data_IF_988161635792
#
_entry.id   IF_988161635792
#
_cell.length_a   1.000
_cell.length_b   1.000
_cell.length_c   1.000
_cell.angle_alpha   90.00
_cell.angle_beta   90.00
_cell.angle_gamma   90.00
#
_symmetry.space_group_name_H-M   'P 1'
#
loop_
_entity.id
_entity.type
_entity.pdbx_description
1 polymer ?
#
# COMPACT_ATOMS: atom_id res chain seq x y z
N UNK A 1 -9.04 -6.84 -9.74
CA UNK A 1 -8.22 -6.41 -9.76
C UNK A 1 -7.12 -6.31 -10.07
N UNK A 2 -6.36 -7.07 -10.13
CA UNK A 2 -5.07 -7.04 -10.89
C UNK A 2 -4.62 -7.79 -12.27
N UNK A 3 -5.78 -8.67 -12.50
CA UNK A 3 -5.82 -9.60 -13.26
C UNK A 3 -5.39 -8.85 -14.52
N UNK A 4 -5.83 -7.71 -15.26
CA UNK A 4 -5.93 -7.01 -16.27
C UNK A 4 -4.07 -6.57 -16.43
N UNK A 5 -3.87 -5.90 -15.59
CA UNK A 5 -2.50 -6.01 -15.47
C UNK A 5 -1.27 -6.93 -15.73
N UNK A 6 -1.87 -7.80 -14.99
CA UNK A 6 -1.29 -9.73 -14.96
C UNK A 6 -1.47 -10.26 -16.52
N UNK A 7 -2.34 -9.98 -17.16
CA UNK A 7 -2.43 -10.51 -18.60
C UNK A 7 -1.13 -10.00 -19.77
N UNK A 8 -1.65 -8.48 -19.37
CA UNK A 8 -0.49 -7.79 -20.08
C UNK A 8 1.17 -7.96 -19.69
N UNK A 9 1.35 -8.24 -18.81
CA UNK A 9 2.45 -8.30 -18.40
C UNK A 9 3.26 -9.78 -18.92
N UNK A 10 2.13 -10.69 -18.60
CA UNK A 10 2.19 -12.56 -18.88
C UNK A 10 2.87 -12.40 -20.47
N UNK A 11 2.17 -11.39 -21.18
CA UNK A 11 1.78 -11.84 -23.05
C UNK A 11 3.24 -11.01 -23.36
N UNK A 12 3.94 -9.55 -22.54
CA UNK A 12 4.66 -9.21 -22.78
C UNK A 12 6.21 -10.51 -22.56
N UNK A 13 5.89 -10.86 -21.53
CA UNK A 13 7.23 -11.52 -20.99
C UNK A 13 7.24 -12.81 -21.16
N UNK A 14 6.18 -13.71 -21.86
CA UNK A 14 6.60 -14.60 -22.96
C UNK A 14 7.12 -14.29 -24.12
N UNK A 15 7.07 -13.37 -24.69
CA UNK A 15 7.78 -13.42 -25.98
C UNK A 15 9.58 -13.03 -25.83
N UNK A 16 9.87 -12.21 -24.41
CA UNK A 16 11.23 -12.38 -23.84
C UNK A 16 11.75 -13.79 -23.28
N UNK A 17 11.37 -14.90 -22.96
CA UNK A 17 11.57 -15.84 -22.76
C UNK A 17 12.72 -16.54 -23.79
N UNK A 18 12.54 -16.36 -24.95
CA UNK A 18 13.14 -16.72 -26.39
C UNK A 18 14.46 -16.66 -26.66
N UNK A 19 15.00 -15.34 -25.61
CA UNK A 19 16.19 -14.93 -25.86
C UNK A 19 17.79 -15.23 -24.59
N UNK A 20 18.38 -15.61 -25.53
CA UNK A 20 19.68 -16.10 -25.06
C UNK A 20 20.81 -15.09 -24.11
N UNK A 21 20.34 -14.20 -24.14
CA UNK A 21 21.51 -12.55 -23.31
C UNK A 21 20.02 -11.72 -23.28
N UNK A 22 20.45 -10.83 -22.20
CA UNK A 22 20.28 -9.32 -22.06
C UNK A 22 20.42 -8.13 -22.86
N UNK A 23 20.23 -8.02 -24.17
CA UNK A 23 21.05 -6.77 -24.71
C UNK A 23 20.21 -5.87 -24.37
N UNK A 24 20.99 -4.51 -24.03
CA UNK A 24 20.48 -3.02 -24.09
C UNK A 24 18.88 -3.02 -25.24
N UNK A 25 19.13 -3.20 -26.45
CA UNK A 25 17.86 -3.43 -27.50
C UNK A 25 17.08 -4.52 -26.88
N UNK A 26 16.86 -5.30 -26.94
CA UNK A 26 16.00 -6.28 -25.45
C UNK A 26 15.16 -6.13 -24.83
N UNK A 27 16.21 -5.03 -23.83
CA UNK A 27 15.78 -4.30 -22.79
C UNK A 27 14.57 -3.13 -22.66
N UNK A 28 15.24 -2.44 -24.22
CA UNK A 28 14.05 -1.26 -24.55
C UNK A 28 12.74 -1.96 -24.91
N UNK A 29 12.84 -3.22 -26.07
CA UNK A 29 12.06 -3.42 -26.18
C UNK A 29 10.47 -3.96 -25.23
N UNK A 30 11.20 -4.67 -24.23
CA UNK A 30 10.57 -5.18 -23.13
C UNK A 30 10.67 -4.19 -22.12
N UNK A 31 11.34 -2.85 -22.18
CA UNK A 31 10.62 -1.85 -21.20
C UNK A 31 9.69 -0.89 -22.03
N UNK A 32 9.30 -1.29 -23.46
CA UNK A 32 8.07 -0.42 -24.05
C UNK A 32 7.02 -1.26 -23.80
N UNK A 33 7.32 -2.40 -23.92
CA UNK A 33 5.93 -3.26 -23.47
C UNK A 33 5.16 -3.69 -22.29
N UNK A 34 6.24 -3.43 -21.26
CA UNK A 34 5.68 -3.26 -19.92
C UNK A 34 5.05 -1.38 -19.85
N UNK A 35 5.45 -0.86 -20.36
CA UNK A 35 5.31 0.56 -20.39
C UNK A 35 3.73 0.40 -21.32
N UNK A 36 3.80 -0.06 -21.51
CA UNK A 36 2.21 -0.04 -22.73
C UNK A 36 1.18 -0.57 -21.64
N UNK A 37 1.80 -1.96 -20.91
CA UNK A 37 0.83 -2.72 -19.98
C UNK A 37 0.48 -1.58 -18.75
N UNK A 38 1.28 -0.74 -18.46
CA UNK A 38 1.00 -0.37 -17.48
C UNK A 38 0.09 0.66 -17.49
N UNK A 39 0.09 1.42 -18.73
CA UNK A 39 -0.69 2.60 -18.86
C UNK A 39 -2.05 2.11 -19.43
N UNK A 40 -1.93 0.92 -19.92
CA UNK A 40 -3.27 0.27 -19.97
C UNK A 40 -4.27 -0.13 -19.21
N UNK A 41 -3.62 -0.34 -18.33
CA UNK A 41 -4.21 -0.66 -16.12
C UNK A 41 -4.16 0.80 -15.46
N UNK A 42 -4.17 1.92 -16.59
CA UNK A 42 -4.68 3.38 -15.68
C UNK A 42 -3.84 3.70 -14.85
N UNK A 43 -2.29 3.25 -14.95
CA UNK A 43 -1.22 3.74 -14.18
C UNK A 43 -0.97 5.08 -14.68
N UNK A 44 -0.83 5.94 -13.88
CA UNK A 44 -0.23 7.32 -13.66
C UNK A 44 0.91 7.80 -14.62
N UNK A 45 1.17 8.40 -15.28
CA UNK A 45 2.07 8.33 -16.66
C UNK A 45 3.13 8.87 -16.18
N UNK A 46 3.53 9.79 -14.99
CA UNK A 46 4.30 10.30 -13.96
C UNK A 46 5.00 9.06 -13.03
N UNK A 47 4.70 7.54 -12.72
CA UNK A 47 4.56 6.53 -12.27
C UNK A 47 5.27 5.37 -13.04
N UNK A 48 4.46 5.74 -13.93
CA UNK A 48 4.88 5.12 -15.50
C UNK A 48 6.50 5.04 -16.05
N UNK A 49 6.42 6.46 -16.17
CA UNK A 49 7.86 7.13 -16.25
C UNK A 49 9.11 6.68 -15.43
N UNK A 50 8.79 6.58 -14.09
CA UNK A 50 9.54 6.79 -13.12
C UNK A 50 9.97 5.22 -12.71
N UNK A 51 9.40 4.37 -13.17
CA UNK A 51 9.38 2.42 -12.64
C UNK A 51 10.13 2.02 -14.00
N UNK A 52 9.74 2.49 -15.43
CA UNK A 52 10.50 2.09 -16.64
C UNK A 52 11.73 2.56 -16.29
N UNK A 53 12.04 3.74 -15.91
CA UNK A 53 13.51 4.22 -15.97
C UNK A 53 14.00 3.60 -14.83
N UNK A 54 13.90 3.40 -13.92
CA UNK A 54 14.61 2.34 -12.35
C UNK A 54 14.83 0.62 -13.20
N UNK A 55 13.68 0.26 -13.87
CA UNK A 55 13.97 -0.73 -14.19
C UNK A 55 15.12 -1.02 -15.41
N UNK A 56 14.81 -0.02 -16.24
CA UNK A 56 16.25 -0.05 -17.22
C UNK A 56 17.69 0.19 -16.22
N UNK A 57 17.70 1.15 -15.49
CA UNK A 57 19.01 0.88 -14.25
C UNK A 57 19.42 0.16 -14.05
N UNK A 58 18.16 -0.90 -13.47
CA UNK A 58 18.42 -2.25 -12.63
C UNK A 58 18.69 -3.03 -13.64
N UNK A 59 18.10 -3.47 -14.69
CA UNK A 59 18.37 -4.29 -15.82
C UNK A 59 19.46 -4.27 -16.56
N UNK A 60 20.32 -3.44 -16.95
CA UNK A 60 22.07 -2.88 -17.35
C UNK A 60 22.84 -3.28 -16.27
N UNK A 61 22.75 -3.58 -14.90
CA UNK A 61 23.89 -3.34 -13.93
C UNK A 61 23.62 -4.92 -13.13
N UNK A 62 22.30 -5.76 -13.64
CA UNK A 62 22.59 -7.03 -13.31
C UNK A 62 23.43 -7.90 -14.13
N UNK A 63 24.77 -8.03 -13.36
CA UNK A 63 25.17 -9.43 -13.86
C UNK A 63 24.05 -10.54 -13.81
N UNK A 64 23.23 -11.28 -15.09
CA UNK A 64 22.70 -12.48 -14.46
C UNK A 64 22.90 -13.70 -13.75
N UNK A 65 22.22 -13.67 -12.77
CA UNK A 65 22.84 -15.37 -11.64
C UNK A 65 22.81 -16.20 -12.95
N UNK A 66 23.94 -16.79 -12.45
CA UNK A 66 24.34 -18.10 -13.68
C UNK A 66 23.32 -19.07 -13.99
N UNK A 67 22.40 -18.94 -13.02
CA UNK A 67 21.30 -19.69 -13.09
C UNK A 67 20.18 -19.34 -13.71
N UNK A 68 19.82 -17.95 -14.04
CA UNK A 68 18.66 -17.72 -14.75
C UNK A 68 18.94 -17.34 -15.91
N UNK A 69 17.45 -17.58 -16.72
CA UNK A 69 17.65 -17.15 -17.83
C UNK A 69 17.05 -15.75 -17.72
N UNK A 70 17.98 -14.26 -19.08
CA UNK A 70 17.26 -13.33 -19.35
C UNK A 70 16.07 -12.23 -18.85
N UNK A 71 15.19 -13.19 -19.43
CA UNK A 71 13.65 -13.45 -19.14
C UNK A 71 13.46 -13.40 -17.73
N UNK A 72 13.96 -15.00 -16.79
CA UNK A 72 13.54 -14.42 -15.57
C UNK A 72 13.93 -13.13 -14.57
N UNK A 73 15.52 -12.80 -15.00
CA UNK A 73 16.24 -11.88 -14.50
C UNK A 73 15.43 -10.67 -14.62
N UNK A 74 15.22 -10.45 -15.35
CA UNK A 74 14.33 -9.06 -16.52
C UNK A 74 12.43 -9.36 -15.46
N UNK A 75 11.93 -10.41 -15.22
CA UNK A 75 10.77 -10.26 -14.29
C UNK A 75 11.33 -10.21 -13.18
N UNK A 76 11.77 -10.81 -12.59
CA UNK A 76 12.71 -10.40 -10.91
C UNK A 76 12.95 -8.66 -10.93
N UNK A 77 13.54 -7.88 -11.77
CA UNK A 77 13.96 -6.96 -11.76
C UNK A 77 12.18 -5.92 -11.57
N UNK A 78 11.13 -6.57 -12.94
CA UNK A 78 9.64 -5.83 -13.00
C UNK A 78 9.33 -6.54 -11.73
N UNK A 79 9.38 -7.00 -11.08
CA UNK A 79 8.66 -7.85 -9.73
C UNK A 79 9.31 -6.84 -8.68
N UNK A 80 10.70 -6.69 -8.03
CA UNK A 80 11.07 -5.76 -7.36
C UNK A 80 10.97 -4.41 -7.73
N UNK A 81 10.93 -4.05 -8.23
CA UNK A 81 10.42 -2.34 -8.85
C UNK A 81 8.63 -2.06 -8.33
N UNK A 82 8.13 -3.04 -8.72
CA UNK A 82 6.68 -3.21 -8.71
C UNK A 82 6.32 -3.10 -7.04
N UNK A 83 6.87 -3.93 -6.32
CA UNK A 83 6.85 -4.34 -5.07
C UNK A 83 7.67 -2.92 -4.14
N UNK A 84 8.75 -2.49 -4.98
CA UNK A 84 9.14 -1.02 -4.01
C UNK A 84 8.92 -0.08 -3.89
N UNK A 85 8.19 0.24 -5.20
CA UNK A 85 6.73 1.05 -5.62
C UNK A 85 5.49 1.17 -4.57
N UNK A 86 5.11 -0.40 -4.16
CA UNK A 86 3.86 -0.61 -3.44
C UNK A 86 4.34 -0.29 -2.28
N UNK A 87 5.50 -0.24 -1.53
CA UNK A 87 6.42 -0.71 -0.44
C UNK A 87 6.48 -2.17 -0.13
N UNK A 88 7.48 -2.03 0.66
CA UNK A 88 7.99 -3.62 0.94
C UNK A 88 7.32 -4.23 2.04
N UNK A 89 6.17 -4.06 3.26
CA UNK A 89 5.99 -4.60 3.85
C UNK A 89 4.56 -3.64 4.27
N UNK A 90 3.26 -4.78 4.57
CA UNK A 90 1.97 -4.42 5.15
C UNK A 90 2.23 -3.48 6.43
N UNK A 91 1.40 -1.97 6.33
CA UNK A 91 1.43 -1.41 7.25
C UNK A 91 0.00 -1.40 7.80
N UNK A 92 0.43 -1.18 9.20
CA UNK A 92 -0.60 -1.58 10.32
C UNK A 92 -1.09 -0.16 10.65
N UNK A 93 -2.31 -0.03 11.22
CA UNK A 93 -2.59 1.07 11.45
C UNK A 93 -2.10 1.65 13.29
N UNK A 94 -1.53 2.95 13.38
CA UNK A 94 -0.98 3.50 14.43
C UNK A 94 -1.94 3.43 15.56
N UNK A 95 -1.84 2.23 16.56
CA UNK A 95 -3.28 2.38 17.40
C UNK A 95 -2.36 2.62 18.93
N UNK A 96 -1.50 2.70 19.00
CA UNK A 96 0.06 3.23 19.59
C UNK A 96 -0.49 4.29 20.34
N UNK A 97 -1.39 5.23 20.61
CA UNK A 97 -1.92 6.34 21.37
C UNK A 97 -2.33 6.43 22.52
N UNK A 98 -2.42 7.77 23.35
CA UNK A 98 -3.62 7.37 24.05
C UNK A 98 -5.25 7.03 23.92
N UNK A 99 -6.06 6.76 24.38
CA UNK A 99 -7.54 5.95 23.99
C UNK A 99 -8.42 7.72 24.51
N UNK A 100 -9.04 7.82 23.57
CA UNK A 100 -9.26 7.39 22.29
C UNK A 100 -8.76 7.11 20.93
N UNK A 101 -8.27 5.95 20.51
CA UNK A 101 -7.72 6.56 19.03
C UNK A 101 -8.28 6.99 18.32
N UNK A 102 -7.81 8.60 17.48
CA UNK A 102 -8.70 8.87 16.49
C UNK A 102 -8.18 8.57 15.09
N UNK A 103 -9.26 8.34 14.12
CA UNK A 103 -8.82 8.24 12.86
C UNK A 103 -10.33 8.65 12.24
N UNK A 104 -9.58 9.59 10.90
CA UNK A 104 -9.56 10.31 10.36
C UNK A 104 -10.03 10.13 8.70
N UNK A 105 -11.38 9.76 8.56
CA UNK A 105 -11.41 9.27 6.70
C UNK A 105 -11.33 10.61 6.16
N UNK A 106 -10.67 10.78 4.89
CA UNK A 106 -10.61 11.78 4.25
C UNK A 106 -10.76 11.33 2.57
N UNK A 107 -11.13 11.95 1.66
CA UNK A 107 -10.89 11.58 0.04
C UNK A 107 -12.41 12.45 -0.84
N UNK A 108 -12.24 11.87 -1.65
CA UNK A 108 -13.52 12.25 -2.62
C UNK A 108 -14.90 11.54 -2.41
N UNK A 109 -16.15 12.28 -2.93
CA UNK A 109 -17.14 11.82 -2.98
C UNK A 109 -17.46 10.46 -3.57
N UNK A 110 -17.78 9.96 -3.19
CA UNK A 110 -18.16 8.34 -3.82
C UNK A 110 -17.04 7.24 -3.83
N UNK A 111 -15.75 7.54 -3.00
CA UNK A 111 -14.99 6.52 -2.60
C UNK A 111 -15.46 5.97 -1.93
N UNK A 112 -16.70 5.54 -1.28
CA UNK A 112 -16.62 4.63 0.13
C UNK A 112 -16.04 4.82 1.16
N UNK A 113 -16.16 6.55 1.62
CA UNK A 113 -15.09 6.26 2.87
C UNK A 113 -16.82 5.33 3.97
N UNK A 114 -17.54 6.41 3.92
CA UNK A 114 -18.73 5.81 5.46
C UNK A 114 -18.91 4.69 5.14
N UNK A 115 -19.14 3.32 4.15
CA UNK A 115 -18.43 2.25 3.90
C UNK A 115 -17.85 1.71 4.39
N UNK A 116 -16.33 2.24 4.45
CA UNK A 116 -15.00 2.04 4.50
C UNK A 116 -15.14 1.92 6.60
N UNK A 117 -15.50 3.20 6.36
CA UNK A 117 -15.84 3.49 8.17
C UNK A 117 -16.50 1.88 8.72
N UNK A 118 -17.74 1.70 8.27
CA UNK A 118 -18.57 0.86 8.48
C UNK A 118 -17.61 -0.75 8.65
N UNK A 119 -17.05 -0.98 7.98
CA UNK A 119 -16.19 -2.34 6.78
C UNK A 119 -14.87 -2.45 8.45
N UNK A 120 -14.40 -1.14 8.67
CA UNK A 120 -12.80 -0.97 9.43
C UNK A 120 -13.37 -1.20 10.98
N UNK A 121 -14.63 -0.37 11.31
CA UNK A 121 -15.02 -0.71 12.59
C UNK A 121 -15.59 -2.50 12.97
N UNK A 122 -15.75 -2.74 12.03
CA UNK A 122 -16.45 -4.62 12.22
C UNK A 122 -15.07 -5.02 12.05
N UNK A 123 -13.71 -4.50 11.22
CA UNK A 123 -12.75 -5.19 11.37
C UNK A 123 -11.92 -5.16 12.49
N UNK A 124 -12.24 -4.13 13.39
CA UNK A 124 -11.54 -3.80 14.36
C UNK A 124 -11.98 -4.26 15.89
N UNK A 125 -13.14 -4.05 15.95
CA UNK A 125 -13.95 -4.92 17.01
C UNK A 125 -13.61 -6.33 16.80
N UNK A 126 -13.75 -7.07 15.83
CA UNK A 126 -13.69 -8.90 15.62
C UNK A 126 -12.05 -9.49 15.43
N UNK A 127 -11.44 -8.44 14.67
CA UNK A 127 -9.75 -8.89 14.64
C UNK A 127 -9.02 -8.35 15.84
N UNK A 128 -9.76 -7.09 16.04
CA UNK A 128 -8.26 -6.27 17.08
C UNK A 128 -9.18 -6.48 18.56
N UNK A 129 -10.08 -6.83 18.81
CA UNK A 129 -10.92 -6.98 19.77
C UNK A 129 -10.88 -5.21 20.55
N UNK A 130 -11.06 -4.51 19.67
CA UNK A 130 -11.04 -2.96 20.32
C UNK A 130 -13.10 -2.69 20.38
N UNK A 131 -13.27 -1.54 21.09
CA UNK A 131 -14.13 -1.12 21.56
C UNK A 131 -14.55 0.08 20.79
N UNK A 132 -15.09 0.18 19.44
CA UNK A 132 -15.16 1.25 18.60
C UNK A 132 -16.26 2.08 18.85
N UNK A 133 -16.47 3.29 18.51
CA UNK A 133 -17.44 4.47 17.83
C UNK A 133 -17.47 4.50 16.69
N UNK A 134 -18.20 5.18 16.27
CA UNK A 134 -18.01 6.03 14.51
C UNK A 134 -18.92 7.55 14.93
N UNK A 135 -18.64 7.97 14.12
CA UNK A 135 -19.34 9.76 14.04
C UNK A 135 -19.51 10.07 12.33
N UNK A 136 -20.13 10.43 12.08
CA UNK A 136 -20.63 11.27 10.94
C UNK A 136 -20.07 12.68 11.40
N UNK A 137 -19.00 13.69 10.53
CA UNK A 137 -19.10 14.73 10.00
C UNK A 137 -19.57 15.15 9.03
N UNK A 138 -20.22 14.38 8.11
CA UNK A 138 -20.72 14.91 6.86
C UNK A 138 -22.29 15.29 6.99
N UNK A 139 -22.01 16.91 7.11
CA UNK A 139 -23.36 17.62 7.48
C UNK A 139 -24.25 17.70 6.42
N UNK A 140 -23.37 17.77 5.25
CA UNK A 140 -23.95 18.13 3.81
C UNK A 140 -24.96 17.19 3.51
N UNK A 141 -24.75 16.07 3.89
CA UNK A 141 -25.49 14.65 3.07
C UNK A 141 -26.46 14.13 4.47
N UNK A 142 -26.99 14.68 4.89
CA UNK A 142 -28.42 13.93 5.63
C UNK A 142 -28.54 12.21 6.05
N UNK A 143 -28.66 11.81 4.50
CA UNK A 143 -28.67 10.20 4.05
C UNK A 143 -27.37 9.47 4.71
N UNK A 144 -26.18 10.20 4.67
CA UNK A 144 -24.94 9.48 5.26
C UNK A 144 -24.90 9.49 6.16
N UNK A 145 -25.21 10.47 7.53
CA UNK A 145 -25.44 10.14 8.61
C UNK A 145 -26.40 8.60 8.98
N UNK A 146 -27.54 9.11 8.56
CA UNK A 146 -28.41 7.67 8.94
C UNK A 146 -27.95 6.60 8.42
N UNK A 147 -27.15 6.11 7.10
CA UNK A 147 -26.25 5.41 6.57
C UNK A 147 -25.48 4.61 7.39
N UNK A 148 -24.76 5.83 8.10
CA UNK A 148 -23.32 5.53 9.28
C UNK A 148 -24.07 5.07 10.19
N UNK A 149 -25.04 5.74 10.47
CA UNK A 149 -25.81 4.73 11.52
C UNK A 149 -26.09 3.63 11.82
N UNK A 150 -26.79 2.87 10.46
CA UNK A 150 -27.43 1.46 9.93
C UNK A 150 -26.00 1.08 9.73
N UNK A 151 -25.30 1.42 9.27
CA UNK A 151 -24.10 0.55 9.33
C UNK A 151 -23.62 -0.02 10.54
N UNK A 152 -23.53 1.38 11.85
CA UNK A 152 -22.98 1.01 12.62
C UNK A 152 -23.57 -0.48 13.75
N UNK A 153 -25.46 -0.29 13.78
CA UNK A 153 -25.86 -0.90 14.32
C UNK A 153 -25.90 -2.55 13.73
N UNK A 154 -25.58 -2.28 12.45
CA UNK A 154 -25.38 -3.81 11.84
C UNK A 154 -24.11 -4.40 12.16
N UNK A 155 -22.91 -4.21 11.88
CA UNK A 155 -21.75 -4.38 12.74
C UNK A 155 -21.51 -4.29 14.14
N UNK A 156 -22.58 -3.68 15.03
CA UNK A 156 -22.46 -3.61 16.16
C UNK A 156 -21.74 -2.73 17.34
N UNK A 157 -21.88 -1.44 16.69
CA UNK A 157 -20.45 -0.52 16.88
C UNK A 157 -21.18 0.47 17.84
N UNK A 158 -20.70 1.84 18.51
CA UNK A 158 -21.15 2.76 19.20
C UNK A 158 -21.20 3.27 17.73
N UNK A 159 -22.53 3.88 17.63
CA UNK A 159 -22.58 5.51 16.93
C UNK A 159 -22.65 6.41 17.81
N UNK A 160 -22.41 7.83 17.24
CA UNK A 160 -22.59 9.02 18.01
C UNK A 160 -23.23 9.79 17.34
N UNK A 161 -24.56 10.22 17.91
CA UNK A 161 -25.65 11.00 17.02
C UNK A 161 -25.09 12.11 16.68
N UNK A 162 -25.25 12.58 15.57
CA UNK A 162 -24.52 13.65 15.00
C UNK A 162 -25.90 14.49 13.82
N UNK A 163 -26.52 15.81 13.88
CA UNK A 163 -26.98 16.28 12.77
C UNK A 163 -26.46 17.47 11.88
N UNK A 164 -27.14 17.71 11.14
CA UNK A 164 -26.95 18.43 9.67
C UNK A 164 -26.88 19.94 10.03
N UNK A 165 -27.40 20.40 11.39
CA UNK A 165 -27.78 21.93 11.55
C UNK A 165 -26.18 22.44 12.39
N UNK A 166 -25.49 21.19 13.01
CA UNK A 166 -24.27 21.49 13.43
C UNK A 166 -22.78 21.63 12.47
N UNK A 167 -22.11 21.97 13.42
CA UNK A 167 -20.36 22.43 12.54
C UNK A 167 -19.79 21.04 12.81
N UNK A 168 -19.26 20.28 12.08
CA UNK A 168 -18.06 19.13 12.23
C UNK A 168 -17.56 19.56 12.88
N UNK A 169 -16.85 20.21 12.80
CA UNK A 169 -15.80 20.41 14.29
C UNK A 169 -16.79 20.29 15.74
N UNK A 170 -17.74 20.43 15.76
CA UNK A 170 -18.19 20.91 17.45
C UNK A 170 -18.50 18.87 17.31
N UNK A 171 -19.26 18.70 16.51
CA UNK A 171 -19.59 17.18 16.21
C UNK A 171 -18.73 16.20 16.86
N UNK A 172 -17.18 16.28 16.28
CA UNK A 172 -15.97 15.40 16.52
C UNK A 172 -15.45 15.47 17.99
N UNK A 173 -15.85 16.98 17.95
CA UNK A 173 -15.57 17.12 19.20
C UNK A 173 -16.26 16.47 21.04
N UNK A 174 -17.55 16.82 20.65
CA UNK A 174 -18.36 16.19 21.34
C UNK A 174 -18.26 14.65 21.32
N UNK A 175 -17.96 14.08 20.38
CA UNK A 175 -17.83 12.37 20.17
C UNK A 175 -16.53 12.21 20.89
N UNK A 176 -15.52 12.61 20.37
CA UNK A 176 -14.15 12.50 21.49
C UNK A 176 -14.59 12.13 23.41
N UNK A 177 -15.26 13.61 23.78
CA UNK A 177 -15.40 13.61 24.62
C UNK A 177 -16.81 12.56 25.26
N UNK A 178 -17.39 12.08 24.34
CA UNK A 178 -18.08 10.37 24.93
C UNK A 178 -17.78 9.16 24.33
N UNK A 179 -16.74 9.43 23.85
CA UNK A 179 -15.54 7.93 23.64
C UNK A 179 -15.04 7.86 24.64
N UNK A 180 -14.27 8.79 25.53
CA UNK A 180 -13.57 8.84 26.56
C UNK A 180 -14.29 8.55 27.78
N UNK A 181 -15.42 9.06 28.01
CA UNK A 181 -16.81 8.59 29.15
C UNK A 181 -17.43 7.54 28.93
N UNK A 182 -17.12 7.04 27.66
CA UNK A 182 -17.94 5.44 27.28
C UNK A 182 -16.79 4.44 27.44
N UNK A 183 -15.29 4.76 27.49
CA UNK A 183 -14.13 4.08 27.48
C UNK A 183 -13.85 3.34 26.16
N UNK A 184 -13.97 3.95 25.11
CA UNK A 184 -14.16 3.15 23.28
C UNK A 184 -12.49 3.47 23.56
N UNK A 185 -11.94 2.63 22.78
CA UNK A 185 -10.58 2.43 22.33
C UNK A 185 -10.26 3.18 20.85
N UNK A 186 -11.30 2.98 20.33
CA UNK A 186 -10.93 3.77 18.73
C UNK A 186 -11.97 4.43 18.54
N UNK A 187 -12.19 5.61 17.86
CA UNK A 187 -13.32 6.69 17.50
C UNK A 187 -12.80 6.76 15.68
N UNK A 188 -13.60 6.35 15.08
CA UNK A 188 -13.64 6.17 13.55
C UNK A 188 -14.68 7.66 12.52
N UNK A 189 -13.71 8.53 12.12
CA UNK A 189 -14.85 10.27 12.29
C UNK A 189 -14.42 9.90 10.67
N UNK A 190 -15.99 9.87 9.93
CA UNK A 190 -16.34 9.51 8.59
C UNK A 190 -16.97 11.42 8.31
N UNK A 191 -15.88 11.99 6.80
CA UNK A 191 -16.09 13.19 6.82
C UNK A 191 -16.71 13.57 5.50
N UNK A 192 -17.25 14.28 5.04
CA UNK A 192 -17.78 15.13 3.58
C UNK A 192 -16.62 14.51 2.32
N UNK A 193 -17.55 13.79 1.48
CA UNK A 193 -16.61 14.21 0.11
C UNK A 193 -16.24 15.48 0.13
N UNK A 194 -15.20 15.58 -0.57
CA UNK A 194 -14.59 16.55 -0.92
C UNK A 194 -13.87 16.68 -2.43
N UNK A 195 -14.49 17.35 -3.52
CA UNK A 195 -13.62 17.70 -4.67
C UNK A 195 -12.18 18.17 -4.19
N UNK A 196 -11.29 17.83 -5.15
CA UNK A 196 -10.17 18.41 -5.05
C UNK A 196 -9.15 19.70 -4.93
N UNK A 197 -10.63 20.46 -6.21
CA UNK A 197 -10.50 21.60 -6.25
C UNK A 197 -11.66 22.86 -5.30
N UNK A 198 -11.91 21.96 -4.82
CA UNK A 198 -12.53 23.15 -4.12
C UNK A 198 -11.95 23.69 -2.69
N UNK A 199 -10.71 24.95 -3.24
CA UNK A 199 -10.27 25.34 -1.97
C UNK A 199 -10.91 25.36 -0.61
N UNK A 200 -12.33 25.93 -0.47
CA UNK A 200 -12.97 26.01 0.45
C UNK A 200 -13.69 24.79 1.57
N UNK A 201 -14.28 23.66 0.97
CA UNK A 201 -14.21 22.34 1.62
C UNK A 201 -12.52 21.71 1.86
N UNK A 202 -11.52 22.11 1.32
CA UNK A 202 -10.23 21.55 1.69
C UNK A 202 -9.44 22.24 2.90
N UNK A 203 -10.05 23.88 2.98
CA UNK A 203 -10.05 24.11 4.54
C UNK A 203 -10.72 23.95 5.35
N UNK A 204 -11.67 23.54 5.64
CA UNK A 204 -12.72 22.88 6.62
C UNK A 204 -12.04 21.80 6.93
N UNK A 205 -12.01 20.95 5.86
CA UNK A 205 -11.03 19.70 6.57
C UNK A 205 -9.86 19.63 7.08
N UNK A 206 -9.05 20.53 6.80
CA UNK A 206 -7.65 21.30 7.29
C UNK A 206 -8.10 21.54 8.89
N UNK A 207 -9.21 22.24 8.90
CA UNK A 207 -9.08 23.36 10.80
C UNK A 207 -9.31 21.65 10.98
N UNK A 208 -10.44 20.86 10.70
CA UNK A 208 -11.21 19.96 11.14
C UNK A 208 -9.91 18.86 12.15
N UNK A 209 -8.64 18.49 10.83
CA UNK A 209 -7.78 18.08 10.96
C UNK A 209 -6.87 18.69 12.38
N UNK A 210 -6.66 19.82 12.22
CA UNK A 210 -5.60 20.93 13.39
C UNK A 210 -6.75 20.42 14.69
N UNK A 211 -7.67 20.87 14.91
CA UNK A 211 -8.73 20.59 16.33
C UNK A 211 -8.43 19.24 16.68
N UNK A 212 -8.94 18.20 15.83
CA UNK A 212 -8.90 16.91 16.12
C UNK A 212 -7.80 16.15 16.36
N UNK A 213 -6.90 16.46 16.07
CA UNK A 213 -5.27 16.09 16.08
C UNK A 213 -5.44 14.60 15.90
N UNK A 214 -5.79 13.97 14.70
CA UNK A 214 -5.89 12.01 14.47
C UNK A 214 -4.71 11.82 14.61
N UNK A 215 -4.79 10.10 15.19
CA UNK A 215 -3.50 9.36 15.12
C UNK A 215 -3.71 8.80 13.91
N UNK A 216 -4.57 8.71 12.71
CA UNK A 216 -4.58 8.69 11.75
C UNK A 216 -5.29 9.37 11.04
N UNK A 217 -4.66 9.56 9.70
CA UNK A 217 -5.81 10.15 8.95
C UNK A 217 -5.26 9.34 7.08
N UNK A 218 -6.23 8.79 7.15
CA UNK A 218 -6.29 7.65 6.21
C UNK A 218 -7.68 8.21 4.63
N UNK A 219 -6.99 8.32 3.84
CA UNK A 219 -7.10 8.97 2.35
C UNK A 219 -7.84 7.56 1.60
N UNK A 220 -9.25 7.56 1.27
CA UNK A 220 -10.42 6.39 0.79
C UNK A 220 -10.09 7.21 -0.62
N UNK A 221 -9.59 5.98 -1.61
CA UNK A 221 -9.55 5.92 -3.00
C UNK A 221 -10.29 4.99 -3.63
N UNK A 222 -10.83 5.05 -5.05
CA UNK A 222 -11.51 4.51 -5.75
C UNK A 222 -10.90 3.72 -6.50
N UNK A 223 -10.72 2.37 -6.77
CA UNK A 223 -9.75 1.59 -7.46
C UNK A 223 -9.90 1.95 -9.15
N UNK A 224 -11.20 2.08 -9.39
CA UNK A 224 -11.44 2.67 -10.60
C UNK A 224 -10.98 4.24 -11.22
N UNK A 225 -10.89 4.64 -10.15
CA UNK A 225 -10.32 6.51 -10.27
C UNK A 225 -9.11 6.26 -11.47
N UNK A 226 -8.50 5.85 -11.82
CA UNK A 226 -7.17 5.52 -12.83
C UNK A 226 -6.44 6.22 -12.55
N UNK A 227 -5.96 7.27 -13.67
CA UNK A 227 -5.38 8.12 -13.38
C UNK A 227 -5.42 9.43 -12.71
N UNK A 228 -6.45 9.85 -12.29
CA UNK A 228 -7.23 10.94 -11.56
C UNK A 228 -6.80 10.85 -10.48
N UNK A 229 -6.81 9.08 -9.90
CA UNK A 229 -6.44 9.43 -8.32
C UNK A 229 -5.06 9.87 -8.16
N UNK A 230 -4.18 9.98 -8.98
CA UNK A 230 -3.22 10.66 -8.54
C UNK A 230 -3.05 11.94 -8.43
N UNK A 231 -3.77 12.95 -8.90
CA UNK A 231 -3.95 13.91 -8.73
C UNK A 231 -4.55 14.30 -7.61
N UNK A 232 -6.06 13.70 -7.06
CA UNK A 232 -6.49 13.68 -6.01
C UNK A 232 -5.16 13.68 -4.82
N UNK A 233 -5.08 12.41 -5.09
CA UNK A 233 -4.26 11.92 -3.92
C UNK A 233 -2.97 13.12 -3.79
N UNK A 234 -2.43 13.98 -4.39
CA UNK A 234 -1.34 14.89 -4.74
C UNK A 234 -2.27 15.94 -3.88
N UNK A 235 -3.00 16.42 -4.35
CA UNK A 235 -3.76 17.63 -3.65
C UNK A 235 -4.59 17.21 -1.90
N UNK A 236 -4.94 15.85 -1.66
CA UNK A 236 -5.11 15.67 -0.33
C UNK A 236 -4.02 15.45 0.68
N UNK A 237 -2.81 14.50 0.01
CA UNK A 237 -1.44 14.56 -0.04
C UNK A 237 -0.63 16.07 0.72
N UNK A 238 -0.49 17.22 0.03
CA UNK A 238 -0.20 18.34 0.31
C UNK A 238 -1.55 19.08 0.75
N UNK A 239 -2.58 19.19 1.15
CA UNK A 239 -3.42 19.95 2.23
C UNK A 239 -3.51 19.15 3.65
N UNK A 240 -3.65 18.03 3.68
CA UNK A 240 -3.60 17.38 5.38
C UNK A 240 -2.56 16.21 5.21
N UNK A 241 -1.73 16.25 6.68
CA UNK A 241 -0.80 14.86 6.73
C UNK A 241 -1.46 13.61 6.73
N UNK A 242 -1.86 13.08 5.46
CA UNK A 242 -2.12 11.59 5.57
C UNK A 242 -1.16 10.67 6.20
N UNK A 243 -1.76 9.60 6.93
CA UNK A 243 -0.85 8.19 7.56
C UNK A 243 -1.09 7.13 6.71
N UNK A 244 -1.94 6.92 5.92
CA UNK A 244 -2.28 5.50 4.85
C UNK A 244 -3.38 6.19 3.94
N UNK A 245 -3.60 4.70 2.97
CA UNK A 245 -4.54 5.01 2.10
C UNK A 245 -5.50 3.68 2.15
N UNK A 246 -7.01 3.87 1.84
CA UNK A 246 -7.48 2.52 1.58
C UNK A 246 -8.12 2.54 0.64
N UNK A 247 -7.95 1.47 -0.34
CA UNK A 247 -8.32 0.81 -2.15
C UNK A 247 -9.70 0.43 -1.68
N UNK A 248 -10.63 1.02 -2.15
CA UNK A 248 -12.17 0.52 -2.72
C UNK A 248 -12.52 -0.02 -3.84
N UNK A 249 -13.47 -0.75 -4.20
CA UNK A 249 -14.12 -1.48 -5.13
C UNK A 249 -13.44 -2.48 -5.95
N UNK A 250 -12.58 -2.88 -5.20
CA UNK A 250 -11.22 -3.95 -5.99
C UNK A 250 -12.05 -5.19 -6.32
N UNK A 251 -13.29 -5.06 -6.25
CA UNK A 251 -13.89 -6.43 -6.98
C UNK A 251 -14.64 -6.13 -7.98
N UNK A 252 -14.70 -4.91 -8.37
CA UNK A 252 -15.05 -4.47 -10.18
C UNK A 252 -13.56 -4.76 -11.07
N UNK A 253 -14.34 -4.54 -11.79
CA UNK A 253 -13.12 -4.09 -13.23
C UNK A 253 -11.79 -3.01 -12.55
N UNK A 254 -11.22 -2.85 -11.67
CA UNK A 254 -10.15 -2.35 -11.20
C UNK A 254 -9.61 -2.72 -12.17
N UNK A 255 -8.28 -1.69 -12.71
CA UNK A 255 -7.63 -2.36 -13.43
C UNK A 255 -6.12 -2.41 -12.36
N UNK A 256 -5.51 -2.25 -11.32
CA UNK A 256 -4.96 -2.08 -10.75
C UNK A 256 -4.10 -0.84 -10.53
N UNK A 257 -4.11 0.28 -11.41
CA UNK A 257 -3.19 0.90 -11.62
C UNK A 257 -3.07 2.21 -10.68
N UNK A 258 -4.61 2.65 -10.09
CA UNK A 258 -4.78 3.51 -9.12
C UNK A 258 -4.29 3.32 -7.67
N UNK A 259 -3.70 1.87 -7.06
CA UNK A 259 -2.81 1.15 -6.12
C UNK A 259 -1.65 2.04 -6.55
N UNK A 260 -0.58 1.66 -7.22
CA UNK A 260 0.35 2.32 -7.92
C UNK A 260 1.23 3.56 -8.10
N UNK A 261 -0.20 4.44 -8.15
CA UNK A 261 -0.14 5.90 -8.57
C UNK A 261 -0.32 6.66 -7.45
N UNK A 262 -1.33 6.01 -6.71
CA UNK A 262 -1.59 6.66 -5.32
C UNK A 262 -0.57 6.68 -3.79
N UNK A 263 0.12 5.41 -4.32
CA UNK A 263 1.26 5.28 -3.26
C UNK A 263 2.57 5.70 -3.78
N UNK A 264 2.53 5.76 -4.65
CA UNK A 264 3.77 6.64 -5.44
C UNK A 264 3.88 8.09 -5.41
N UNK A 265 2.61 8.93 -5.40
CA UNK A 265 2.32 10.21 -5.28
C UNK A 265 2.21 10.94 -3.95
N UNK A 266 1.98 9.75 -3.36
CA UNK A 266 1.31 10.16 -2.01
C UNK A 266 2.80 9.74 -0.72
N UNK A 267 3.46 8.70 -1.58
CA UNK A 267 4.81 8.29 -0.40
C UNK A 267 4.00 7.73 0.88
N UNK A 268 2.08 7.42 0.74
CA UNK A 268 1.64 7.01 2.42
C UNK A 268 1.24 5.74 1.74
N UNK A 269 1.37 4.42 3.12
CA UNK A 269 1.27 3.03 2.89
C UNK A 269 -0.20 3.13 2.62
N UNK A 270 -0.54 2.13 1.78
CA UNK A 270 -1.89 1.52 1.41
C UNK A 270 -2.02 0.24 3.00
N UNK A 271 -3.12 0.48 3.25
CA UNK A 271 -3.20 -0.28 4.95
C UNK A 271 -4.47 -1.42 4.78
N UNK A 272 -5.56 -0.88 3.47
CA UNK A 272 -6.16 -1.93 3.92
C UNK A 272 -6.82 -2.01 2.26
N UNK A 273 -7.72 -2.74 2.12
CA UNK A 273 -8.33 -3.26 0.77
C UNK A 273 -10.08 -3.61 0.70
N UNK A 274 -10.89 -2.78 0.06
CA UNK A 274 -12.23 -3.10 0.17
C UNK A 274 -12.63 -4.00 -1.41
N UNK A 275 -12.73 -5.39 -0.61
CA UNK A 275 -12.73 -6.47 -1.96
C UNK A 275 -13.96 -7.40 -1.66
N UNK A 276 -15.06 -6.65 -1.20
CA UNK A 276 -16.53 -7.12 -1.53
C UNK A 276 -17.40 -5.37 -1.15
N UNK A 277 -18.65 -5.59 -1.45
CA UNK A 277 -19.95 -4.31 -0.91
C UNK A 277 -20.04 -5.29 0.65
N UNK A 278 -19.72 -6.36 0.90
CA UNK A 278 -20.42 -6.81 2.36
C UNK A 278 -19.38 -6.19 3.35
N UNK A 279 -20.35 -5.74 4.67
CA UNK A 279 -19.49 -5.38 5.85
C UNK A 279 -17.96 -6.05 6.04
N UNK A 280 -17.53 -7.93 6.01
CA UNK A 280 -16.59 -8.34 6.09
C UNK A 280 -15.46 -8.20 4.70
N UNK A 281 -16.05 -7.34 4.00
CA UNK A 281 -15.41 -7.11 2.48
C UNK A 281 -14.09 -6.38 2.76
N UNK A 282 -13.28 -6.06 3.87
CA UNK A 282 -12.09 -5.62 4.01
C UNK A 282 -11.14 -5.98 4.67
N UNK A 283 -9.57 -6.20 3.80
CA UNK A 283 -8.55 -6.63 4.12
C UNK A 283 -7.75 -6.06 4.04
N UNK A 284 -6.21 -6.44 5.02
CA UNK A 284 -5.10 -5.85 5.07
C UNK A 284 -4.45 -6.49 3.55
N UNK A 285 -3.62 -4.69 3.33
CA UNK A 285 -3.07 -4.58 1.96
C UNK A 285 -1.54 -5.30 2.48
N UNK A 286 -1.21 -6.75 1.59
CA UNK A 286 0.22 -7.36 1.45
C UNK A 286 0.93 -6.71 -0.06
N UNK A 287 1.71 -5.78 0.20
CA UNK A 287 2.67 -5.43 -1.04
C UNK A 287 2.95 -6.45 -1.81
N UNK A 288 3.75 -7.33 -0.91
CA UNK A 288 4.97 -8.75 -1.48
C UNK A 288 3.29 -9.73 -2.76
N UNK A 289 2.30 -9.28 -1.46
CA UNK A 289 1.78 -10.69 -2.49
C UNK A 289 0.89 -10.04 -3.69
N UNK A 290 0.46 -9.11 -3.96
CA UNK A 290 0.10 -8.36 -4.96
C UNK A 290 1.20 -8.36 -5.69
N UNK A 291 2.01 -7.71 -5.72
CA UNK A 291 3.21 -7.72 -7.09
C UNK A 291 3.43 -9.35 -7.36
N UNK A 292 3.59 -10.10 -6.45
CA UNK A 292 3.55 -11.53 -7.14
C UNK A 292 2.28 -11.99 -7.96
N UNK A 293 1.05 -11.34 -7.28
CA UNK A 293 -0.18 -11.92 -8.61
C UNK A 293 -0.33 -10.96 -9.83
N UNK A 294 0.20 -10.10 -9.42
CA UNK A 294 0.43 -9.21 -10.91
C UNK A 294 1.40 -9.29 -11.70
N UNK A 295 2.32 -10.42 -11.14
CA UNK A 295 3.58 -11.06 -12.47
C UNK A 295 2.98 -12.54 -12.27
N UNK A 296 1.62 -12.48 -12.00
CA UNK A 296 1.05 -14.32 -12.06
C UNK A 296 1.99 -15.50 -13.24
N UNK A 297 3.24 -15.91 -12.39
CA UNK A 297 3.59 -16.57 -13.19
C UNK A 297 4.49 -18.03 -12.24
N UNK A 298 3.58 -18.97 -11.21
CA UNK A 298 4.07 -19.28 -10.14
C UNK A 298 4.83 -20.10 -10.08
N UNK A 299 5.16 -20.72 -11.54
CA UNK A 299 6.52 -21.62 -11.88
C UNK A 299 7.64 -20.60 -12.09
N UNK A 300 7.18 -19.39 -12.77
CA UNK A 300 8.85 -18.93 -12.55
C UNK A 300 9.07 -18.40 -11.50
N UNK A 301 8.37 -17.69 -10.33
CA UNK A 301 8.06 -16.83 -9.63
C UNK A 301 8.84 -18.32 -8.48
N UNK A 302 8.37 -19.25 -8.16
CA UNK A 302 8.63 -20.02 -7.50
C UNK A 302 10.57 -20.41 -7.89
N UNK A 303 10.44 -20.74 -8.94
CA UNK A 303 11.98 -21.16 -9.75
C UNK A 303 13.66 -19.42 -9.45
N UNK A 304 13.17 -18.26 -9.59
CA UNK A 304 13.35 -17.48 -9.20
C UNK A 304 13.72 -17.29 -7.23
N UNK A 305 12.99 -17.80 -6.70
CA UNK A 305 13.01 -17.75 -5.43
C UNK A 305 13.72 -19.01 -5.22
N UNK A 306 13.43 -19.98 -5.64
CA UNK A 306 14.43 -21.48 -5.48
C UNK A 306 16.00 -20.85 -5.39
N UNK A 307 15.87 -20.51 -7.09
CA UNK A 307 17.62 -20.12 -7.30
C UNK A 307 18.06 -18.96 -5.92
N UNK A 308 17.56 -18.38 -5.45
CA UNK A 308 17.98 -17.38 -4.61
C UNK A 308 18.39 -17.87 -3.19
N UNK A 309 17.39 -18.91 -2.58
CA UNK A 309 17.25 -19.18 -1.65
C UNK A 309 18.97 -20.77 -1.90
N UNK A 310 19.19 -21.15 -2.87
CA UNK A 310 20.14 -22.14 -3.44
C UNK A 310 21.15 -21.05 -3.51
N UNK A 311 21.39 -20.24 -4.10
CA UNK A 311 23.00 -18.94 -4.20
C UNK A 311 23.23 -18.61 -3.01
N UNK A 312 22.73 -18.43 -1.83
CA UNK A 312 22.57 -17.83 -0.22
C UNK A 312 22.86 -19.19 0.59
N UNK A 313 22.33 -20.58 0.33
CA UNK A 313 22.92 -22.13 0.57
C UNK A 313 23.86 -22.26 0.21
N UNK A 314 24.73 -21.96 -0.68
CA UNK A 314 25.85 -21.84 -1.64
C UNK A 314 27.02 -20.71 -1.00
N UNK A 315 26.28 -19.83 -1.03
CA UNK A 315 27.22 -18.86 -0.23
C UNK A 315 27.60 -19.15 1.42
N UNK A 316 26.68 -19.74 1.87
CA UNK A 316 26.41 -19.86 3.32
C UNK A 316 27.34 -20.93 3.70
N UNK A 317 27.51 -22.40 3.26
CA UNK A 317 28.25 -23.18 2.91
C UNK A 317 29.63 -23.27 2.26
N UNK A 318 30.04 -22.27 1.32
CA UNK A 318 31.46 -21.69 0.71
C UNK A 318 31.90 -20.95 2.05
N UNK A 319 31.31 -20.41 3.05
CA UNK A 319 31.66 -19.59 3.92
C UNK A 319 32.14 -20.83 4.92
N UNK A 320 31.38 -21.53 5.50
CA UNK A 320 31.77 -22.29 6.19
C UNK A 320 32.19 -23.16 6.48
N UNK A 321 32.80 -23.75 4.93
CA UNK A 321 33.38 -24.46 4.64
C UNK A 321 34.71 -23.83 4.56
N UNK A 322 35.26 -22.68 4.20
CA UNK A 322 36.28 -21.80 4.17
C UNK A 322 36.83 -21.95 5.69
N UNK A 323 35.52 -21.30 7.02
CA UNK A 323 36.06 -21.50 8.04
C UNK A 323 36.79 -22.92 8.61
N UNK A 324 35.96 -24.00 8.46
CA UNK A 324 36.05 -25.27 8.62
C UNK A 324 37.54 -25.87 7.84
N UNK A 325 38.04 -25.41 6.81
CA UNK A 325 39.46 -25.41 6.30
C UNK A 325 40.42 -24.65 6.72
N UNK A 326 39.56 -23.85 7.57
CA UNK A 326 41.15 -23.32 8.48
C UNK A 326 42.17 -22.02 7.80
N UNK A 327 41.59 -21.64 6.24
CA UNK A 327 42.34 -20.70 5.58
C UNK A 327 42.08 -19.49 6.15
N UNK A 328 43.14 -18.83 6.38
CA UNK A 328 43.45 -17.46 6.69
C UNK A 328 42.68 -16.46 6.30
N UNK A 329 41.38 -16.32 7.19
CA UNK A 329 40.43 -15.20 6.48
C UNK A 329 41.02 -14.05 5.99
N UNK A 330 41.15 -13.24 5.01
CA UNK A 330 41.52 -12.40 4.34
C UNK A 330 40.71 -11.33 3.76
N UNK A 331 41.52 -10.14 3.56
CA UNK A 331 41.03 -8.74 3.17
C UNK A 331 39.47 -8.64 2.44
N UNK A 332 39.59 -9.64 1.31
CA UNK A 332 38.41 -9.95 0.65
C UNK A 332 37.04 -10.47 1.34
N UNK A 333 37.36 -11.61 2.30
CA UNK A 333 36.42 -12.43 3.35
C UNK A 333 36.16 -11.11 4.08
N UNK A 334 36.98 -9.97 4.78
CA UNK A 334 36.55 -8.74 5.55
C UNK A 334 35.69 -7.84 4.81
N UNK A 335 35.69 -7.28 3.66
CA UNK A 335 35.05 -6.98 2.63
C UNK A 335 33.97 -7.39 2.49
N UNK A 336 33.80 -8.42 2.00
CA UNK A 336 32.57 -9.31 1.85
C UNK A 336 31.53 -8.98 3.33
N UNK A 337 32.30 -9.48 4.30
CA UNK A 337 31.22 -9.54 5.53
C UNK A 337 30.81 -8.21 6.04
N UNK A 338 31.70 -6.87 5.83
CA UNK A 338 31.46 -5.62 6.10
C UNK A 338 30.26 -4.60 5.42
N UNK A 339 29.90 -5.55 3.91
CA UNK A 339 28.93 -5.37 2.76
C UNK A 339 27.77 -6.37 3.29
N UNK A 340 28.24 -7.60 3.81
CA UNK A 340 26.65 -8.22 4.13
C UNK A 340 26.46 -7.56 5.32
N UNK A 341 27.17 -7.06 6.18
CA UNK A 341 26.59 -6.23 7.34
C UNK A 341 25.88 -5.13 7.13
N UNK A 342 26.28 -4.87 6.43
CA UNK A 342 25.94 -3.06 5.60
C UNK A 342 24.36 -3.43 4.93
N UNK A 343 23.99 -4.20 4.26
CA UNK A 343 23.04 -4.53 3.66
C UNK A 343 21.82 -5.32 5.00
N UNK A 344 22.31 -5.98 5.85
CA UNK A 344 21.34 -6.44 6.78
C UNK A 344 21.34 -5.39 8.38
N UNK A 345 21.31 -3.93 7.81
CA UNK A 345 20.98 -2.42 8.55
C UNK A 345 22.02 -2.37 9.42
N UNK A 346 23.62 -3.09 9.38
CA UNK A 346 24.26 -2.16 10.27
C UNK A 346 25.06 -2.87 11.56
N UNK A 347 25.71 -2.62 12.25
CA UNK A 347 25.86 -3.12 13.92
C UNK A 347 24.15 -2.77 14.60
N UNK A 348 23.78 -1.58 14.02
CA UNK A 348 21.87 -1.98 14.87
C UNK A 348 21.15 -2.50 14.53
N UNK A 349 21.26 -3.10 13.54
CA UNK A 349 20.35 -4.46 12.97
C UNK A 349 20.77 -5.80 13.48
N UNK A 350 22.26 -5.77 14.43
CA UNK A 350 22.22 -6.97 14.90
C UNK A 350 21.99 -7.05 16.30
N UNK A 351 22.14 -5.92 16.80
CA UNK A 351 21.61 -5.80 18.35
C UNK A 351 20.53 -6.00 18.55
N UNK A 352 19.59 -5.34 17.75
CA UNK A 352 17.78 -5.45 17.50
C UNK A 352 17.54 -6.86 17.54
N UNK A 353 18.46 -8.26 17.34
CA UNK A 353 18.79 -9.25 16.79
C UNK A 353 19.11 -10.47 18.26
N UNK A 354 19.89 -10.11 19.00
CA UNK A 354 19.85 -10.36 20.27
C UNK A 354 19.28 -10.80 21.35
N UNK A 355 19.09 -12.05 21.68
CA UNK A 355 17.91 -11.78 22.72
C UNK A 355 18.21 -11.47 24.20
#
# INVERSE_FOLDING_TARGET
MFESLTQRLSGTIERLRGRGRLTEENIREATREVRIALLEADVALPVVQALIERIKVRAVGQEVLKSLTPGQALIKVVRDELTAVMGAEASDLNLNVPAPAIILMAGLQGAGKTTTVGKLAKHLKEKRKKKVMVVSADVYRPAAIEQLKTLAEQVGVLFFPSSADQKPEAIVRAAIDDARKSFVDVLLVDTAGRLAIDEAMMAEIKALHAAVNPAETLFVVDAMTGQDAANTAKAFGDALPLTGVVLTKTDGDARGGAALSVRYITGKPIKFVGVSEKPEGLDVFHPDRIASRILDMGDVLSLVEQVEQQVDKDKAAKLAEKVAKGKKFDLNDMRDQLEQMQNMGGIGGLMDKLP
#
